data_IF_912594256809
#
_entry.id   IF_912594256809
#
_cell.length_a   1.000
_cell.length_b   1.000
_cell.length_c   1.000
_cell.angle_alpha   90.00
_cell.angle_beta   90.00
_cell.angle_gamma   90.00
#
_symmetry.space_group_name_H-M   'P 1'
#
loop_
_entity.id
_entity.type
_entity.pdbx_description
1 polymer ?
#
# COMPACT_ATOMS: atom_id res chain seq x y z
N UNK A 1 11.42 50.74 -32.99
CA UNK A 1 10.27 49.94 -32.00
C UNK A 1 10.49 48.77 -32.01
N UNK A 2 11.45 47.97 -31.02
CA UNK A 2 11.38 47.34 -29.80
C UNK A 2 10.87 46.11 -30.17
N UNK A 3 11.42 44.70 -29.89
CA UNK A 3 10.74 43.49 -29.17
C UNK A 3 10.89 42.61 -30.06
N UNK A 4 11.80 41.88 -30.47
CA UNK A 4 12.60 41.02 -29.74
C UNK A 4 12.20 39.54 -30.25
N UNK A 5 13.15 39.27 -31.24
CA UNK A 5 13.63 37.65 -31.60
C UNK A 5 14.84 37.77 -30.24
N UNK A 6 14.39 36.77 -29.76
CA UNK A 6 14.79 36.09 -27.96
C UNK A 6 14.18 34.87 -27.74
N UNK A 7 13.88 33.98 -27.69
CA UNK A 7 14.95 32.83 -27.34
C UNK A 7 14.70 31.89 -28.19
N UNK A 8 15.71 30.84 -29.07
CA UNK A 8 16.15 29.93 -29.68
C UNK A 8 17.05 29.72 -28.47
N UNK A 9 17.33 28.59 -27.74
CA UNK A 9 18.07 27.85 -27.19
C UNK A 9 17.78 28.97 -25.79
N UNK A 10 17.06 27.87 -24.91
CA UNK A 10 17.63 27.55 -23.35
C UNK A 10 17.34 26.65 -22.96
N UNK A 11 18.45 25.37 -23.42
CA UNK A 11 18.26 24.24 -22.55
C UNK A 11 17.12 23.47 -22.21
N UNK A 12 16.85 22.21 -22.90
CA UNK A 12 17.72 21.03 -22.05
C UNK A 12 17.67 21.09 -20.80
N UNK A 13 16.88 20.11 -19.97
CA UNK A 13 16.36 19.99 -18.63
C UNK A 13 16.02 20.71 -17.74
N UNK A 14 14.08 20.47 -17.87
CA UNK A 14 13.45 20.47 -16.77
C UNK A 14 13.61 19.43 -16.36
N UNK A 15 14.16 18.67 -15.86
CA UNK A 15 14.21 17.87 -13.94
C UNK A 15 13.11 18.41 -13.15
N UNK A 16 11.95 17.28 -12.88
CA UNK A 16 11.35 17.90 -11.40
C UNK A 16 10.06 18.45 -12.08
N UNK A 17 8.92 17.69 -12.77
CA UNK A 17 7.84 18.01 -12.54
C UNK A 17 7.71 17.65 -10.62
N UNK A 18 8.33 18.64 -9.67
CA UNK A 18 7.57 18.62 -8.64
C UNK A 18 6.12 19.30 -8.59
N UNK A 19 5.40 18.99 -8.42
CA UNK A 19 3.82 19.52 -8.50
C UNK A 19 3.14 20.03 -7.41
N UNK A 20 4.01 21.41 -7.58
CA UNK A 20 3.85 22.55 -6.62
C UNK A 20 2.24 22.91 -6.21
N UNK A 21 1.38 22.32 -6.39
CA UNK A 21 0.47 22.31 -6.24
C UNK A 21 -0.19 21.21 -4.74
N UNK A 22 0.39 20.25 -4.73
CA UNK A 22 0.32 19.57 -3.06
C UNK A 22 0.63 20.40 -2.09
N UNK A 23 2.11 21.25 -2.01
CA UNK A 23 2.57 21.92 -0.93
C UNK A 23 1.98 23.12 -0.70
N UNK A 24 0.71 23.37 -1.00
CA UNK A 24 -0.45 24.69 -0.96
C UNK A 24 -1.69 23.87 0.49
N UNK A 25 -1.29 22.63 0.19
CA UNK A 25 -2.26 21.88 1.48
C UNK A 25 -1.05 21.89 2.75
N UNK A 26 -1.87 21.89 3.93
CA UNK A 26 -1.20 21.08 4.83
C UNK A 26 -1.71 20.33 5.27
N UNK A 27 -0.91 19.02 4.42
CA UNK A 27 -1.49 17.78 4.73
C UNK A 27 -0.99 17.03 5.90
N UNK A 28 -1.90 16.75 6.63
CA UNK A 28 -1.55 15.99 7.76
C UNK A 28 -0.32 15.28 7.41
N UNK A 29 1.03 15.62 8.75
CA UNK A 29 1.81 14.85 8.68
C UNK A 29 1.69 12.98 9.15
N UNK A 30 1.12 12.33 8.04
CA UNK A 30 1.14 10.76 8.43
C UNK A 30 2.02 10.10 9.30
N UNK A 31 1.84 9.94 10.51
CA UNK A 31 2.24 9.54 11.66
C UNK A 31 1.90 8.08 11.20
N UNK A 32 3.00 7.01 11.22
CA UNK A 32 2.33 5.29 11.32
C UNK A 32 1.51 5.05 12.35
N UNK A 33 0.12 4.82 12.41
CA UNK A 33 -0.70 3.91 13.58
C UNK A 33 0.52 3.16 14.25
N UNK A 34 -0.08 3.36 15.64
CA UNK A 34 1.23 2.52 16.63
C UNK A 34 0.89 0.78 16.47
N UNK A 35 -0.40 0.74 16.19
CA UNK A 35 -0.22 -0.67 15.59
C UNK A 35 0.29 -0.94 14.21
N UNK A 36 0.39 -0.26 13.56
CA UNK A 36 1.53 -0.86 12.67
C UNK A 36 2.89 -0.77 13.07
N UNK A 37 3.53 0.27 13.95
CA UNK A 37 4.90 0.26 14.32
C UNK A 37 4.87 -1.30 15.06
N UNK A 38 4.05 -1.79 16.01
CA UNK A 38 3.41 -2.27 16.54
C UNK A 38 3.54 -4.00 16.24
N UNK A 39 3.15 -4.07 14.51
CA UNK A 39 2.73 -4.99 14.19
C UNK A 39 4.23 -5.59 13.48
N UNK A 40 4.72 -4.52 12.96
CA UNK A 40 6.65 -4.46 12.30
C UNK A 40 7.16 -5.24 13.51
N UNK A 41 7.12 -4.51 14.73
CA UNK A 41 8.32 -4.73 16.20
C UNK A 41 7.60 -6.46 16.69
N UNK A 42 6.45 -6.61 16.21
CA UNK A 42 6.19 -8.49 16.58
C UNK A 42 6.87 -9.28 15.43
N UNK A 43 6.21 -8.82 13.92
CA UNK A 43 6.94 -9.47 12.94
C UNK A 43 8.82 -9.46 12.64
N UNK A 44 9.41 -8.49 13.62
CA UNK A 44 10.90 -8.19 13.22
C UNK A 44 10.69 -9.34 15.05
N UNK A 45 10.35 -9.57 16.14
CA UNK A 45 10.40 -10.76 16.78
C UNK A 45 10.61 -11.49 16.79
N UNK A 46 9.29 -12.10 15.69
CA UNK A 46 9.24 -13.69 15.36
C UNK A 46 10.11 -13.49 14.76
N UNK A 47 10.48 -13.05 13.25
CA UNK A 47 11.60 -12.68 12.36
C UNK A 47 13.35 -13.14 12.72
N UNK A 48 13.36 -12.48 14.03
CA UNK A 48 14.51 -12.53 14.85
C UNK A 48 14.46 -13.76 15.39
N UNK A 49 13.49 -14.35 16.12
CA UNK A 49 13.19 -15.54 16.80
C UNK A 49 13.85 -17.41 15.59
N UNK A 50 13.31 -17.16 14.50
CA UNK A 50 13.34 -17.32 13.51
C UNK A 50 14.70 -17.68 12.75
N UNK A 51 15.27 -16.55 12.45
CA UNK A 51 16.56 -16.23 12.09
C UNK A 51 17.41 -15.76 13.02
N UNK A 52 18.40 -16.87 13.05
CA UNK A 52 19.56 -16.63 14.10
C UNK A 52 20.44 -16.49 12.89
N UNK A 53 20.73 -15.69 12.16
CA UNK A 53 21.80 -15.76 10.89
C UNK A 53 21.98 -14.31 10.24
N UNK A 54 22.98 -14.15 10.62
CA UNK A 54 23.86 -12.49 10.33
C UNK A 54 23.64 -11.84 8.75
N UNK A 55 22.12 -12.11 7.99
CA UNK A 55 22.42 -11.65 6.61
C UNK A 55 21.09 -12.63 6.05
N UNK A 56 19.82 -12.00 6.76
CA UNK A 56 18.45 -12.45 6.04
C UNK A 56 18.19 -11.02 5.87
N UNK A 57 18.08 -11.46 4.38
CA UNK A 57 17.37 -10.00 3.51
C UNK A 57 15.39 -10.18 4.09
N UNK A 58 14.75 -8.90 4.43
CA UNK A 58 13.39 -9.34 4.70
C UNK A 58 12.16 -8.86 2.88
N UNK A 59 11.75 -9.58 2.49
CA UNK A 59 10.90 -9.82 1.68
C UNK A 59 9.58 -8.59 2.06
N UNK A 60 9.12 -7.83 1.16
CA UNK A 60 8.30 -7.53 1.33
C UNK A 60 7.57 -7.00 0.16
N UNK A 61 6.46 -7.71 0.69
CA UNK A 61 5.18 -7.35 -1.57
C UNK A 61 4.67 -6.37 -0.74
N UNK A 62 4.17 -5.42 -2.02
CA UNK A 62 2.97 -4.59 -1.85
C UNK A 62 2.51 -5.58 -3.27
N UNK A 63 0.84 -5.60 -2.90
CA UNK A 63 -0.12 -5.95 -4.17
C UNK A 63 -1.38 -5.18 -3.71
N UNK A 64 -2.34 -4.95 -4.86
CA UNK A 64 -3.44 -4.31 -5.35
C UNK A 64 -3.57 -3.45 -6.54
N UNK A 65 -4.30 -2.12 -5.89
CA UNK A 65 -4.85 -1.13 -6.93
C UNK A 65 -4.07 -0.06 -6.93
N UNK A 66 -4.52 0.93 -7.60
CA UNK A 66 -3.54 2.33 -7.92
C UNK A 66 -3.41 2.77 -6.72
N UNK A 67 -3.37 2.83 -5.72
CA UNK A 67 -3.10 3.23 -4.46
C UNK A 67 -1.68 2.76 -4.26
N UNK A 68 -1.86 1.55 -4.38
CA UNK A 68 0.15 0.11 -3.82
C UNK A 68 0.20 0.59 -5.10
N UNK A 69 -0.05 0.64 -6.48
CA UNK A 69 0.85 0.73 -7.61
C UNK A 69 2.01 2.44 -7.18
N UNK A 70 0.98 2.68 -6.96
CA UNK A 70 1.46 4.48 -6.59
C UNK A 70 2.74 4.82 -5.22
N UNK A 71 2.81 3.54 -4.81
CA UNK A 71 4.05 3.25 -3.75
C UNK A 71 5.34 3.58 -4.15
N UNK A 72 5.87 4.49 -3.79
CA UNK A 72 7.56 4.79 -4.04
C UNK A 72 8.11 3.64 -3.16
N UNK A 73 8.96 2.74 -3.32
CA UNK A 73 9.27 1.49 -3.51
C UNK A 73 10.80 2.59 -2.19
N UNK A 74 11.55 2.88 -3.29
CA UNK A 74 12.34 3.73 -2.51
C UNK A 74 12.20 4.60 -0.78
N UNK A 75 11.26 5.12 -0.83
CA UNK A 75 10.85 5.65 0.15
C UNK A 75 10.36 5.05 1.22
N UNK A 76 9.67 3.47 1.00
CA UNK A 76 9.48 2.32 2.03
C UNK A 76 11.18 2.02 2.44
N UNK A 77 11.86 2.10 1.75
CA UNK A 77 12.84 1.24 1.59
C UNK A 77 13.82 2.27 2.62
N UNK A 78 13.94 3.39 2.54
CA UNK A 78 14.65 4.63 3.26
C UNK A 78 14.21 4.78 4.66
N UNK A 79 12.69 4.79 4.74
CA UNK A 79 11.89 4.77 5.97
C UNK A 79 12.46 3.33 7.26
N UNK A 80 12.44 2.27 6.20
CA UNK A 80 12.95 0.77 7.32
C UNK A 80 14.56 0.58 7.85
N UNK A 81 14.93 1.12 6.64
CA UNK A 81 16.01 1.42 6.83
C UNK A 81 17.10 2.41 8.19
N UNK A 82 16.15 4.13 7.89
CA UNK A 82 16.47 4.49 9.18
C UNK A 82 15.81 3.77 10.63
N UNK A 83 15.19 2.73 10.61
CA UNK A 83 14.13 2.07 11.66
C UNK A 83 14.81 0.80 12.28
N UNK A 84 16.13 0.11 11.30
CA UNK A 84 16.56 -1.47 11.17
C UNK A 84 17.58 -1.07 10.30
N UNK A 85 18.84 -0.45 10.53
CA UNK A 85 20.02 -0.29 10.13
C UNK A 85 20.62 -2.01 10.00
N UNK A 86 20.35 -2.77 10.51
CA UNK A 86 20.74 -4.11 10.81
C UNK A 86 19.93 -5.15 9.25
N UNK A 87 18.71 -5.00 8.85
CA UNK A 87 18.57 -5.44 8.25
C UNK A 87 18.41 -4.97 6.55
N UNK A 88 18.23 -6.27 5.57
CA UNK A 88 18.58 -5.65 4.16
C UNK A 88 16.78 -6.02 4.35
N UNK A 89 16.55 -4.85 2.94
CA UNK A 89 14.80 -5.09 2.89
C UNK A 89 15.01 -5.36 1.34
N UNK A 90 14.16 -6.17 0.60
CA UNK A 90 13.82 -6.31 -0.58
C UNK A 90 12.14 -5.94 -0.89
N UNK A 91 12.06 -5.04 -1.60
CA UNK A 91 10.55 -4.24 -1.84
C UNK A 91 10.19 -4.79 -3.40
N UNK A 92 9.10 -5.51 -3.34
CA UNK A 92 8.29 -5.96 -4.09
C UNK A 92 7.17 -5.45 -4.77
N UNK A 93 6.88 -4.56 -5.85
CA UNK A 93 5.54 -4.07 -6.14
C UNK A 93 4.92 -4.66 -7.12
N UNK A 94 3.91 -5.47 -7.09
CA UNK A 94 2.86 -6.29 -8.40
C UNK A 94 1.61 -5.44 -8.49
N UNK A 95 1.24 -4.50 -7.87
CA UNK A 95 -0.04 -4.25 -8.10
C UNK A 95 -0.16 -3.80 -9.51
N UNK A 96 -1.53 -3.73 -9.46
CA UNK A 96 -2.22 -3.56 -11.00
C UNK A 96 -2.87 -2.75 -10.94
N UNK A 97 -2.69 -1.38 -10.94
CA UNK A 97 -3.95 -0.24 -11.34
C UNK A 97 -5.08 -0.59 -12.07
N UNK A 98 -6.36 -0.18 -11.75
CA UNK A 98 -7.80 0.03 -12.32
C UNK A 98 -8.08 -1.41 -12.09
N UNK A 99 -7.56 -2.35 -11.34
CA UNK A 99 -8.11 -3.37 -11.15
C UNK A 99 -8.65 -3.87 -9.60
N UNK A 100 -9.63 -3.98 -9.26
CA UNK A 100 -10.44 -4.50 -8.05
C UNK A 100 -9.93 -6.08 -7.73
N UNK A 101 -10.78 -6.82 -6.66
CA UNK A 101 -10.42 -7.43 -6.25
C UNK A 101 -11.22 -9.00 -7.24
N UNK A 102 -12.25 -8.81 -7.66
CA UNK A 102 -12.73 -9.96 -8.83
C UNK A 102 -11.74 -10.08 -9.68
N UNK A 103 -10.96 -8.74 -10.36
CA UNK A 103 -10.21 -8.72 -11.41
C UNK A 103 -9.17 -9.36 -11.19
N UNK A 104 -8.47 -9.51 -9.99
CA UNK A 104 -7.43 -9.50 -8.84
C UNK A 104 -7.23 -11.09 -8.52
N UNK A 105 -8.29 -11.56 -8.29
CA UNK A 105 -8.60 -13.13 -7.95
C UNK A 105 -8.53 -13.86 -9.03
N UNK A 106 -8.30 -13.90 -10.02
CA UNK A 106 -7.76 -14.57 -11.20
C UNK A 106 -6.41 -15.16 -11.13
N UNK A 107 -5.66 -14.27 -11.24
CA UNK A 107 -4.55 -13.37 -11.28
C UNK A 107 -3.47 -13.33 -10.16
N UNK A 108 -4.40 -13.96 -8.84
CA UNK A 108 -3.50 -14.33 -7.77
C UNK A 108 -2.46 -15.38 -7.50
N UNK A 109 -2.22 -16.18 -8.38
CA UNK A 109 -0.97 -17.32 -8.51
C UNK A 109 -0.17 -16.92 -8.68
N UNK A 110 -0.12 -15.99 -10.27
CA UNK A 110 0.84 -14.87 -10.43
C UNK A 110 1.52 -13.94 -10.05
N UNK A 111 0.55 -13.20 -9.44
CA UNK A 111 0.77 -12.32 -8.86
C UNK A 111 1.35 -11.74 -7.19
N UNK A 112 1.06 -12.96 -6.39
CA UNK A 112 1.54 -13.34 -5.24
C UNK A 112 2.75 -13.71 -5.04
N UNK A 113 4.04 -13.17 -4.71
CA UNK A 113 5.32 -14.19 -4.27
C UNK A 113 5.47 -14.85 -3.10
N UNK A 114 5.25 -16.15 -3.28
CA UNK A 114 5.19 -17.14 -2.30
C UNK A 114 6.29 -17.15 -0.94
N UNK A 115 7.60 -16.42 -1.40
CA UNK A 115 8.18 -16.66 -1.14
C UNK A 115 8.51 -14.83 0.09
N UNK A 116 7.48 -13.86 -0.27
CA UNK A 116 7.84 -12.45 0.52
C UNK A 116 7.56 -13.26 2.27
N UNK A 117 7.80 -12.16 2.78
CA UNK A 117 7.92 -12.83 4.77
C UNK A 117 6.51 -11.76 4.97
N UNK A 118 6.54 -10.56 4.36
CA UNK A 118 5.23 -9.58 4.40
C UNK A 118 4.61 -9.18 3.23
N UNK A 119 3.27 -9.96 3.25
CA UNK A 119 2.26 -9.10 2.54
C UNK A 119 1.46 -7.83 2.55
N UNK A 120 1.52 -6.79 2.21
CA UNK A 120 0.52 -5.30 2.09
C UNK A 120 -0.13 -5.54 0.92
N UNK A 121 -1.54 -5.69 1.12
CA UNK A 121 -2.33 -6.10 0.22
C UNK A 121 -3.69 -4.52 0.73
N UNK A 122 -4.21 -4.29 -0.50
CA UNK A 122 -5.57 -3.05 -1.01
C UNK A 122 -5.85 -3.17 -2.43
N UNK A 123 -6.91 -3.05 -2.19
CA UNK A 123 -8.12 -2.88 -3.22
C UNK A 123 -9.29 -3.07 -3.07
N UNK A 124 -10.04 -2.56 -3.84
CA UNK A 124 -11.88 -2.27 -3.74
C UNK A 124 -12.29 -3.78 -4.38
N UNK A 125 -13.47 -3.55 -4.08
CA UNK A 125 -14.67 -4.57 -4.42
C UNK A 125 -14.50 -5.98 -3.55
N UNK A 126 -15.26 -7.06 -4.34
CA UNK A 126 -15.55 -8.64 -3.83
C UNK A 126 -16.41 -8.37 -2.50
N UNK A 127 -16.32 -7.98 -1.85
CA UNK A 127 -17.30 -7.84 -0.52
C UNK A 127 -18.39 -8.56 -0.72
N UNK A 128 -19.21 -7.93 -1.59
CA UNK A 128 -20.74 -8.06 -1.97
C UNK A 128 -20.97 -9.87 -2.45
N UNK A 129 -20.62 -10.14 -3.21
CA UNK A 129 -20.27 -11.65 -4.15
C UNK A 129 -19.38 -12.40 -3.51
N UNK A 130 -18.23 -12.06 -2.48
CA UNK A 130 -17.51 -13.08 -1.71
C UNK A 130 -16.32 -13.42 -2.34
N UNK A 131 -15.97 -12.80 -3.51
CA UNK A 131 -14.43 -12.75 -3.98
C UNK A 131 -13.82 -12.17 -2.94
N UNK A 132 -13.78 -11.30 -2.16
CA UNK A 132 -12.69 -10.47 -1.39
C UNK A 132 -12.55 -11.90 -0.29
N UNK A 133 -13.58 -12.62 0.23
CA UNK A 133 -13.55 -13.64 1.13
C UNK A 133 -12.15 -14.91 0.31
N UNK A 134 -13.11 -15.32 -1.12
CA UNK A 134 -11.99 -16.50 -1.36
C UNK A 134 -10.49 -15.77 -1.95
N UNK A 135 -10.26 -14.47 -1.60
CA UNK A 135 -8.67 -13.79 -1.86
C UNK A 135 -8.20 -14.53 -0.74
N UNK A 136 -8.71 -13.57 0.41
CA UNK A 136 -7.75 -13.73 1.67
C UNK A 136 -8.02 -15.23 2.15
N UNK A 137 -8.81 -16.09 1.98
CA UNK A 137 -8.65 -17.75 2.10
C UNK A 137 -7.71 -18.22 0.94
N UNK A 138 -7.64 -18.11 -0.57
CA UNK A 138 -6.29 -17.82 -0.74
C UNK A 138 -4.92 -18.13 -0.39
N UNK A 139 -5.04 -16.58 0.06
CA UNK A 139 -3.75 -15.92 0.92
C UNK A 139 -3.50 -16.56 2.22
N UNK A 140 -4.79 -16.96 2.47
CA UNK A 140 -4.49 -17.90 4.43
C UNK A 140 -3.80 -19.22 4.00
N UNK A 141 -4.52 -20.08 2.86
CA UNK A 141 -3.99 -21.26 2.50
C UNK A 141 -2.49 -21.37 2.08
N UNK A 142 -2.04 -20.53 1.07
CA UNK A 142 -1.10 -20.73 0.27
C UNK A 142 0.13 -19.60 0.65
N UNK A 143 -0.09 -18.45 1.00
CA UNK A 143 1.06 -17.44 1.46
C UNK A 143 1.56 -17.54 3.09
N UNK A 144 2.58 -18.21 3.14
CA UNK A 144 3.18 -18.34 4.21
C UNK A 144 3.90 -16.88 5.92
N UNK A 145 3.95 -15.96 4.68
CA UNK A 145 4.28 -14.56 5.21
C UNK A 145 3.30 -13.95 6.40
N UNK A 146 3.96 -12.78 6.93
CA UNK A 146 2.43 -12.14 7.78
C UNK A 146 1.11 -11.20 6.26
N UNK A 147 0.27 -11.18 6.53
CA UNK A 147 -0.50 -10.64 5.25
C UNK A 147 -1.45 -9.15 6.16
N UNK A 148 -1.10 -8.26 5.92
CA UNK A 148 -1.48 -7.02 6.24
C UNK A 148 -2.26 -5.97 5.23
N UNK A 149 -3.37 -5.98 6.00
CA UNK A 149 -4.56 -5.07 4.94
C UNK A 149 -4.29 -3.62 5.37
N UNK A 150 -4.90 -2.71 4.24
CA UNK A 150 -5.24 -1.35 4.26
C UNK A 150 -6.55 -1.38 3.99
N UNK A 151 -7.16 -0.34 4.44
CA UNK A 151 -8.85 -0.14 4.33
C UNK A 151 -9.02 1.08 3.56
N UNK A 152 -9.65 1.14 3.03
CA UNK A 152 -10.04 2.48 2.03
C UNK A 152 -9.36 3.89 2.52
N UNK A 153 -8.67 4.87 1.44
CA UNK A 153 -8.75 6.01 1.61
C UNK A 153 -9.52 6.63 1.51
N UNK A 154 -9.42 7.67 2.28
CA UNK A 154 -10.80 8.74 1.81
C UNK A 154 -10.57 9.53 0.31
N UNK A 155 -11.60 8.95 -0.21
CA UNK A 155 -11.41 9.71 -1.74
C UNK A 155 -12.79 11.36 -1.74
N UNK A 156 -11.77 12.42 -2.01
CA UNK A 156 -12.20 13.52 -2.00
C UNK A 156 -12.49 14.35 -3.49
N UNK A 157 -13.77 14.09 -3.83
CA UNK A 157 -14.27 13.68 -5.08
C UNK A 157 -15.31 15.47 -4.74
N UNK A 158 -15.23 16.14 -5.92
CA UNK A 158 -15.37 17.82 -6.36
C UNK A 158 -16.67 18.44 -5.67
N UNK A 159 -17.58 16.88 -5.48
CA UNK A 159 -19.45 16.87 -5.43
C UNK A 159 -19.42 16.76 -4.35
N UNK A 160 -20.33 17.09 -3.05
CA UNK A 160 -20.85 16.73 -1.32
C UNK A 160 -21.73 15.98 -1.54
N UNK A 161 -22.55 15.77 -2.61
CA UNK A 161 -23.23 14.64 -2.12
C UNK A 161 -23.05 13.45 -3.03
N UNK A 162 -22.08 13.74 -3.73
CA UNK A 162 -21.41 11.94 -4.30
C UNK A 162 -20.19 11.99 -2.98
N UNK A 163 -19.39 13.00 -2.56
CA UNK A 163 -18.93 12.33 -1.38
C UNK A 163 -18.96 11.65 -0.42
N UNK A 164 -20.20 11.93 -0.10
CA UNK A 164 -20.75 11.66 1.31
C UNK A 164 -21.57 9.87 1.16
N UNK A 165 -22.50 9.82 -0.06
CA UNK A 165 -22.68 8.69 -0.74
C UNK A 165 -21.08 7.59 -0.97
N UNK A 166 -20.23 7.96 -1.43
CA UNK A 166 -19.15 7.21 -1.65
C UNK A 166 -18.21 6.89 -0.35
N UNK A 167 -18.47 8.40 0.73
CA UNK A 167 -17.84 7.76 2.52
C UNK A 167 -18.58 6.76 3.09
N UNK A 168 -19.99 6.65 3.06
CA UNK A 168 -20.90 6.06 3.36
C UNK A 168 -20.59 4.53 3.00
N UNK A 169 -20.13 4.03 1.30
CA UNK A 169 -19.99 2.67 1.13
C UNK A 169 -18.72 2.43 1.44
N UNK A 170 -17.72 3.38 1.42
CA UNK A 170 -16.14 3.23 1.70
C UNK A 170 -16.00 2.96 3.63
N UNK A 171 -16.93 3.56 4.36
CA UNK A 171 -17.15 3.33 5.56
C UNK A 171 -17.57 1.81 6.12
N UNK A 172 -18.52 1.27 5.30
CA UNK A 172 -19.04 0.01 5.07
C UNK A 172 -18.20 -1.44 5.23
N UNK A 173 -17.82 -0.87 3.55
CA UNK A 173 -17.01 -1.65 3.21
C UNK A 173 -15.74 -2.16 3.70
N UNK A 174 -15.01 -0.59 4.22
CA UNK A 174 -13.64 -1.14 5.37
C UNK A 174 -14.15 -1.87 6.39
N UNK A 175 -15.50 -1.46 7.36
CA UNK A 175 -15.24 -2.06 8.31
C UNK A 175 -15.54 -4.30 7.47
N UNK A 176 -16.49 -3.87 6.47
CA UNK A 176 -16.56 -5.47 6.01
C UNK A 176 -14.95 -6.13 6.11
N UNK A 177 -14.03 -5.18 5.27
CA UNK A 177 -12.21 -5.45 4.94
C UNK A 177 -11.84 -6.10 6.48
N UNK A 178 -11.86 -5.25 7.23
CA UNK A 178 -11.50 -5.22 8.93
C UNK A 178 -11.91 -6.74 9.70
N UNK A 179 -13.39 -7.18 9.47
CA UNK A 179 -13.83 -8.02 10.17
C UNK A 179 -13.50 -9.33 9.19
N UNK A 180 -13.34 -9.08 7.92
CA UNK A 180 -12.83 -10.78 6.95
C UNK A 180 -11.09 -10.52 7.10
N UNK A 181 -10.58 -9.36 7.48
CA UNK A 181 -9.18 -9.71 7.61
C UNK A 181 -8.84 -10.05 9.32
N UNK A 182 -9.66 -10.19 10.15
CA UNK A 182 -9.99 -10.34 11.49
C UNK A 182 -10.29 -11.62 11.77
N UNK A 183 -10.72 -12.24 10.65
CA UNK A 183 -11.29 -13.96 10.73
C UNK A 183 -10.57 -14.43 10.04
N UNK A 184 -9.30 -14.02 9.65
CA UNK A 184 -8.10 -15.11 9.02
C UNK A 184 -7.08 -14.66 9.74
N UNK A 185 -7.16 -13.67 10.74
CA UNK A 185 -6.25 -13.03 11.40
C UNK A 185 -4.85 -12.29 10.79
N UNK A 186 -5.36 -11.72 9.72
CA UNK A 186 -4.28 -11.25 8.80
C UNK A 186 -3.82 -9.27 10.18
N UNK A 187 -2.81 -8.87 9.73
CA UNK A 187 -2.72 -7.36 10.30
C UNK A 187 -3.73 -6.35 9.22
N UNK A 188 -4.02 -5.48 10.46
CA UNK A 188 -5.31 -4.32 9.61
C UNK A 188 -4.28 -2.83 9.74
N UNK A 189 -4.59 -2.41 8.81
CA UNK A 189 -4.23 -0.88 9.05
C UNK A 189 -5.29 0.30 8.16
N UNK A 190 -5.99 0.79 9.37
CA UNK A 190 -6.70 1.95 8.91
C UNK A 190 -5.31 3.06 8.92
N UNK A 191 -6.09 3.27 6.94
CA UNK A 191 -4.92 4.83 6.58
C UNK A 191 -6.01 5.79 6.92
N UNK A 192 -7.14 5.84 6.80
CA UNK A 192 -8.20 7.00 7.37
C UNK A 192 -7.85 8.07 8.87
N UNK A 193 -7.63 7.27 9.54
CA UNK A 193 -7.29 7.78 10.82
C UNK A 193 -5.80 8.00 11.42
#
# INVERSE_FOLDING_TARGET
>A
MKKFIFYFLLSLVITSCSNDNLDQYSLPEIQPSQSLINELRSSRKKLNKTYNKENSTVKIQFHGQSIVYSIKSSRVEATLEGDFSDIDFEIINTARSGLQVPQLLPLIEEDIDGNSDVLFFHAYGGTEAGELIQYFKYLKDNFKGDVIIFNHHLSAPDDPEHHLKLTELEDKTSAQMEEIASNYSFGFIDVRN
#
